data_IF_220048820218
#
_entry.id   IF_220048820218
#
_cell.length_a   1.000
_cell.length_b   1.000
_cell.length_c   1.000
_cell.angle_alpha   90.00
_cell.angle_beta   90.00
_cell.angle_gamma   90.00
#
_symmetry.space_group_name_H-M   'P 1'
#
loop_
_entity.id
_entity.type
_entity.pdbx_description
1 polymer ?
#
# COMPACT_ATOMS: atom_id res chain seq x y z
N UNK A 1 52.65 17.94 13.04
CA UNK A 1 51.74 17.45 13.19
C UNK A 1 51.33 16.91 11.63
N UNK A 2 51.88 15.61 10.95
CA UNK A 2 51.54 15.12 10.00
C UNK A 2 50.00 14.84 9.85
N UNK A 3 49.33 16.38 9.18
CA UNK A 3 47.91 15.11 8.74
C UNK A 3 48.34 14.44 7.98
N UNK A 4 48.25 12.68 8.37
CA UNK A 4 48.23 11.79 7.40
C UNK A 4 46.40 11.58 6.59
N UNK A 5 46.44 12.36 5.41
CA UNK A 5 45.18 12.10 4.62
C UNK A 5 45.09 10.75 4.31
N UNK A 6 44.37 10.11 4.88
CA UNK A 6 44.24 8.65 3.95
C UNK A 6 43.58 8.66 3.17
N UNK A 7 44.07 8.59 1.77
CA UNK A 7 43.60 8.45 0.48
C UNK A 7 43.01 7.34 0.63
N UNK A 8 41.57 6.78 0.60
CA UNK A 8 41.24 5.62 0.82
C UNK A 8 40.54 6.02 -0.81
N UNK A 9 41.26 4.86 -1.65
CA UNK A 9 40.81 4.68 -3.22
C UNK A 9 39.52 4.25 -3.38
N UNK A 10 38.52 5.08 -3.83
CA UNK A 10 37.13 4.31 -3.73
C UNK A 10 37.16 3.53 -4.69
N UNK A 11 36.56 2.48 -4.55
CA UNK A 11 36.59 1.00 -5.07
C UNK A 11 35.30 1.51 -6.66
N UNK A 12 35.74 1.02 -7.43
CA UNK A 12 35.24 0.42 -9.00
C UNK A 12 33.82 0.29 -8.81
N UNK A 13 33.39 -0.27 -7.89
CA UNK A 13 31.70 -0.99 -7.81
C UNK A 13 31.26 0.39 -6.86
N UNK A 14 31.42 1.54 -6.04
CA UNK A 14 31.09 2.59 -5.35
C UNK A 14 30.87 4.20 -6.45
N UNK A 15 32.29 3.84 -7.31
CA UNK A 15 32.43 5.07 -7.98
C UNK A 15 31.32 4.48 -9.45
N UNK A 16 30.88 3.51 -9.44
CA UNK A 16 30.09 2.97 -10.68
C UNK A 16 28.25 3.50 -10.20
N UNK A 17 28.42 3.19 -8.86
CA UNK A 17 27.12 3.26 -8.26
C UNK A 17 26.82 4.36 -8.08
N UNK A 18 27.41 5.18 -7.45
CA UNK A 18 27.46 6.39 -7.65
C UNK A 18 27.16 7.37 -8.95
N UNK A 19 27.97 7.00 -10.03
CA UNK A 19 27.36 7.43 -11.06
C UNK A 19 26.06 6.96 -12.00
N UNK A 20 25.64 5.73 -11.46
CA UNK A 20 24.26 4.98 -11.63
C UNK A 20 23.05 6.32 -10.92
N UNK A 21 23.63 6.06 -9.73
CA UNK A 21 22.55 7.40 -8.80
C UNK A 21 22.22 8.49 -9.42
N UNK A 22 23.53 9.32 -9.87
CA UNK A 22 23.99 10.80 -10.28
C UNK A 22 23.03 10.92 -11.58
N UNK A 23 22.61 9.70 -13.12
CA UNK A 23 21.90 9.95 -13.92
C UNK A 23 20.77 9.37 -13.64
N UNK A 24 20.05 9.07 -12.50
CA UNK A 24 18.87 8.29 -12.49
C UNK A 24 17.80 9.90 -12.74
N UNK A 25 16.93 9.63 -13.32
CA UNK A 25 15.81 10.69 -13.45
C UNK A 25 14.50 10.20 -12.73
N UNK A 26 13.93 11.11 -12.17
CA UNK A 26 12.70 10.96 -11.48
C UNK A 26 11.44 10.09 -12.72
N UNK A 27 11.24 9.35 -12.53
CA UNK A 27 10.19 8.73 -12.53
C UNK A 27 8.49 9.72 -12.72
N UNK A 28 7.84 9.99 -13.42
CA UNK A 28 6.75 10.49 -13.60
C UNK A 28 5.59 8.91 -13.36
N UNK A 29 4.50 8.63 -12.85
CA UNK A 29 3.59 8.00 -12.37
C UNK A 29 2.42 8.13 -13.75
N UNK A 30 2.83 6.58 -14.32
CA UNK A 30 2.35 6.57 -16.25
C UNK A 30 1.35 5.69 -15.81
N UNK A 31 0.83 4.68 -15.17
CA UNK A 31 -0.08 3.33 -14.78
C UNK A 31 -1.26 4.33 -13.96
N UNK A 32 -2.34 3.60 -14.22
CA UNK A 32 -3.35 3.92 -13.26
C UNK A 32 -4.17 2.55 -12.99
N UNK A 33 -4.26 2.43 -11.01
CA UNK A 33 -4.99 1.38 -11.08
C UNK A 33 -6.26 1.18 -11.32
N UNK A 34 -6.61 0.25 -11.80
CA UNK A 34 -8.52 0.56 -12.52
C UNK A 34 -9.47 0.42 -11.06
N UNK A 35 -8.73 -0.44 -9.90
CA UNK A 35 -9.80 -0.81 -8.75
C UNK A 35 -9.54 0.52 -8.66
N UNK A 36 -7.85 0.82 -7.78
CA UNK A 36 -7.91 1.80 -6.51
C UNK A 36 -8.18 3.70 -7.04
N UNK A 37 -8.14 3.75 -8.84
CA UNK A 37 -8.21 5.07 -9.10
C UNK A 37 -6.97 5.90 -9.06
N UNK A 38 -6.44 5.26 -8.64
CA UNK A 38 -4.04 6.04 -8.36
C UNK A 38 -3.41 5.56 -9.30
N UNK A 39 -2.57 6.60 -9.66
CA UNK A 39 -1.72 6.56 -10.25
C UNK A 39 0.02 6.04 -9.49
N UNK A 40 0.05 5.09 -10.64
CA UNK A 40 1.74 4.68 -9.95
C UNK A 40 2.62 4.51 -11.10
N UNK A 41 3.79 4.13 -10.24
CA UNK A 41 5.28 3.31 -11.25
C UNK A 41 5.15 2.29 -11.00
N UNK A 42 5.26 1.83 -12.18
CA UNK A 42 5.49 0.03 -12.34
C UNK A 42 7.14 -0.67 -11.87
N UNK A 43 7.55 -1.75 -11.73
CA UNK A 43 8.41 -2.26 -11.77
C UNK A 43 9.68 -2.11 -12.99
N UNK A 44 8.69 -2.01 -14.04
CA UNK A 44 9.36 -2.35 -15.47
C UNK A 44 9.73 -0.77 -16.11
N UNK A 45 8.96 0.33 -15.21
CA UNK A 45 9.28 1.60 -15.09
C UNK A 45 10.60 1.80 -14.84
N UNK A 46 11.25 0.93 -13.39
CA UNK A 46 12.08 1.65 -13.01
C UNK A 46 13.43 0.89 -13.37
N UNK A 47 12.65 -1.06 -14.15
CA UNK A 47 13.80 -1.44 -15.14
C UNK A 47 14.48 -0.53 -16.17
N UNK A 48 13.46 -0.20 -16.65
CA UNK A 48 13.60 0.19 -18.10
C UNK A 48 14.57 1.79 -17.81
N UNK A 49 14.61 2.31 -16.73
CA UNK A 49 15.29 3.25 -16.79
C UNK A 49 16.48 3.10 -15.97
N UNK A 50 17.20 2.04 -15.06
CA UNK A 50 18.06 1.77 -14.00
C UNK A 50 18.75 0.76 -14.63
N UNK A 51 18.71 -0.43 -15.36
CA UNK A 51 18.83 -0.97 -16.24
C UNK A 51 20.13 -0.95 -17.08
N UNK A 52 19.90 -0.01 -17.83
CA UNK A 52 20.49 0.60 -19.22
C UNK A 52 21.44 1.39 -18.40
N UNK A 53 21.37 2.04 -17.26
CA UNK A 53 22.38 2.90 -16.37
C UNK A 53 23.70 2.01 -15.37
N UNK A 54 22.91 0.78 -14.95
CA UNK A 54 23.77 -0.28 -14.74
C UNK A 54 24.55 -0.87 -15.31
N UNK A 55 24.15 -1.39 -16.64
CA UNK A 55 24.75 -1.93 -17.93
C UNK A 55 25.88 -0.80 -18.11
N UNK A 56 25.71 0.52 -18.21
CA UNK A 56 26.88 1.49 -19.06
C UNK A 56 27.53 1.55 -17.88
N UNK A 57 27.35 1.28 -16.70
CA UNK A 57 28.38 1.48 -15.63
C UNK A 57 29.13 -0.03 -14.87
N UNK A 58 28.85 -0.99 -15.84
CA UNK A 58 29.34 -2.29 -15.54
C UNK A 58 29.01 -3.08 -14.52
N UNK A 59 27.49 -2.63 -13.82
CA UNK A 59 26.91 -3.18 -12.84
C UNK A 59 26.00 -4.59 -13.05
N UNK A 60 26.18 -5.35 -12.31
CA UNK A 60 24.88 -6.54 -12.51
C UNK A 60 24.17 -6.83 -11.09
N UNK A 61 23.25 -6.99 -11.30
CA UNK A 61 22.67 -7.35 -10.11
C UNK A 61 21.61 -8.97 -9.80
N UNK A 62 22.64 -9.65 -8.95
CA UNK A 62 22.52 -10.77 -8.70
C UNK A 62 20.89 -11.19 -7.65
N UNK A 63 19.45 -11.13 -7.60
CA UNK A 63 18.90 -11.49 -7.18
C UNK A 63 18.20 -12.58 -6.72
N UNK A 64 18.52 -13.32 -5.34
CA UNK A 64 17.48 -14.65 -5.23
C UNK A 64 16.82 -14.64 -3.78
N UNK A 65 15.88 -15.64 -4.00
CA UNK A 65 14.83 -15.61 -2.66
C UNK A 65 16.00 -16.71 -1.88
N UNK A 66 15.98 -15.97 -0.61
CA UNK A 66 16.99 -16.36 0.38
C UNK A 66 15.77 -17.50 0.82
N UNK A 67 15.01 -17.20 1.82
CA UNK A 67 13.65 -18.16 2.60
C UNK A 67 12.20 -17.35 2.28
N UNK A 68 11.18 -18.62 2.23
CA UNK A 68 10.29 -18.66 2.48
C UNK A 68 9.37 -19.07 3.23
N UNK A 69 8.49 -18.88 4.26
CA UNK A 69 7.76 -18.93 5.40
C UNK A 69 6.14 -18.61 4.68
N UNK A 70 4.98 -19.45 5.33
CA UNK A 70 3.39 -19.48 5.37
C UNK A 70 3.39 -19.26 6.47
N UNK A 71 2.61 -18.80 6.57
CA UNK A 71 2.05 -18.31 8.65
C UNK A 71 0.56 -18.55 7.81
N UNK A 72 -0.26 -18.62 9.03
CA UNK A 72 -1.66 -18.39 8.91
C UNK A 72 -1.65 -17.32 10.72
N UNK A 73 -2.60 -16.05 9.38
CA UNK A 73 -2.71 -15.09 10.39
C UNK A 73 -4.30 -14.54 10.42
N UNK A 74 -5.01 -14.46 11.92
CA UNK A 74 -6.38 -14.02 12.21
C UNK A 74 -6.50 -12.65 11.93
N UNK A 75 -7.37 -12.04 10.65
CA UNK A 75 -7.49 -10.82 10.34
C UNK A 75 -8.83 -10.37 10.72
N UNK A 76 -8.79 -9.09 10.99
CA UNK A 76 -10.50 -8.51 11.36
C UNK A 76 -11.35 -9.21 12.87
N UNK A 77 -12.53 -8.44 13.54
CA UNK A 77 -13.13 -9.14 14.69
C UNK A 77 -13.45 -10.39 14.31
N UNK A 78 -13.63 -10.94 13.53
CA UNK A 78 -14.34 -12.17 13.18
C UNK A 78 -13.62 -13.43 13.19
N UNK A 79 -12.12 -12.95 12.99
CA UNK A 79 -10.70 -13.88 13.54
C UNK A 79 -10.78 -14.81 11.85
N UNK A 80 -11.13 -14.14 10.59
CA UNK A 80 -11.04 -14.76 9.59
C UNK A 80 -9.43 -15.09 9.13
N UNK A 81 -9.06 -16.70 9.02
CA UNK A 81 -8.24 -17.06 8.48
C UNK A 81 -7.32 -16.95 7.02
N UNK A 82 -6.31 -15.92 6.93
CA UNK A 82 -5.78 -15.48 6.03
C UNK A 82 -4.45 -15.73 5.90
N UNK A 83 -3.93 -16.87 4.40
CA UNK A 83 -2.56 -17.19 5.08
C UNK A 83 -1.42 -15.88 4.39
N UNK A 84 -0.61 -15.38 5.15
CA UNK A 84 0.14 -15.13 4.72
C UNK A 84 1.58 -15.44 4.33
N UNK A 85 1.81 -15.01 3.47
CA UNK A 85 3.95 -15.29 2.51
C UNK A 85 4.93 -14.44 2.84
N UNK A 86 5.76 -14.67 4.07
CA UNK A 86 6.85 -14.08 4.26
C UNK A 86 7.84 -14.56 3.46
N UNK A 87 8.39 -13.27 2.50
CA UNK A 87 9.54 -14.03 1.79
C UNK A 87 10.72 -13.19 1.97
N UNK A 88 11.89 -13.15 1.83
CA UNK A 88 13.46 -12.59 2.44
C UNK A 88 13.99 -12.85 0.60
N UNK A 89 14.08 -11.98 0.25
CA UNK A 89 15.19 -11.09 -0.71
C UNK A 89 16.94 -11.35 -0.44
N UNK A 90 17.16 -11.40 -1.24
CA UNK A 90 18.82 -10.87 -0.64
C UNK A 90 18.96 -10.74 -2.09
N UNK A 91 20.17 -9.60 -2.05
CA UNK A 91 20.35 -8.73 -3.33
C UNK A 91 22.03 -8.62 -3.53
N UNK A 92 22.77 -8.90 -3.82
CA UNK A 92 23.93 -8.31 -4.49
C UNK A 92 24.48 -7.73 -6.04
N UNK A 93 25.43 -7.01 -5.69
CA UNK A 93 25.41 -5.99 -6.69
C UNK A 93 27.17 -6.16 -7.40
N UNK A 94 27.25 -6.74 -8.15
CA UNK A 94 28.50 -7.04 -8.98
C UNK A 94 29.09 -6.08 -10.09
N UNK A 95 30.84 -5.24 -9.86
CA UNK A 95 30.82 -4.73 -11.03
C UNK A 95 31.77 -5.29 -11.90
N UNK A 96 32.03 -5.13 -13.00
CA UNK A 96 32.75 -6.15 -13.84
C UNK A 96 34.29 -6.02 -13.56
N UNK A 97 34.80 -5.05 -12.57
CA UNK A 97 36.20 -6.19 -11.85
C UNK A 97 36.06 -7.14 -11.28
N UNK A 98 35.41 -7.54 -10.52
CA UNK A 98 35.07 -8.41 -10.24
C UNK A 98 34.36 -7.96 -8.20
N UNK A 99 34.46 -6.66 -8.37
CA UNK A 99 34.29 -6.09 -7.24
C UNK A 99 32.41 -6.72 -6.85
N UNK A 100 32.16 -6.82 -5.53
CA UNK A 100 31.40 -7.49 -4.92
C UNK A 100 30.41 -6.60 -3.63
N UNK A 101 29.02 -6.17 -4.11
CA UNK A 101 28.64 -5.28 -2.52
C UNK A 101 28.96 -6.30 -1.61
N UNK A 102 28.39 -6.15 -0.20
CA UNK A 102 27.89 -7.01 1.12
C UNK A 102 26.10 -7.07 0.35
N UNK A 103 25.89 -8.24 0.73
CA UNK A 103 24.68 -8.56 0.96
C UNK A 103 23.53 -7.83 1.35
N UNK A 104 22.58 -7.34 0.73
CA UNK A 104 21.85 -6.46 1.13
C UNK A 104 19.93 -7.24 1.11
N UNK A 105 19.00 -7.42 2.16
CA UNK A 105 18.22 -8.04 2.32
C UNK A 105 16.48 -7.36 2.36
N UNK A 106 15.72 -7.72 1.69
CA UNK A 106 14.21 -6.99 1.88
C UNK A 106 13.17 -8.08 1.73
N UNK A 107 12.66 -7.91 2.78
CA UNK A 107 11.11 -8.94 3.55
C UNK A 107 9.93 -8.19 2.88
N UNK A 108 9.30 -9.40 2.14
CA UNK A 108 7.82 -8.79 1.81
C UNK A 108 6.70 -9.73 2.54
N UNK A 109 6.05 -9.22 2.99
CA UNK A 109 4.75 -9.83 3.18
C UNK A 109 3.54 -9.71 2.78
N UNK A 110 3.09 -10.73 2.17
CA UNK A 110 2.07 -10.43 1.43
C UNK A 110 1.10 -11.69 1.42
N UNK A 111 -0.56 -11.28 1.31
CA UNK A 111 -1.64 -12.64 1.19
C UNK A 111 -1.06 -13.52 0.23
N UNK A 112 -0.97 -14.82 0.35
CA UNK A 112 -0.56 -16.21 -0.50
C UNK A 112 -1.84 -16.45 -1.18
N UNK A 113 -1.65 -16.19 -2.33
CA UNK A 113 -2.29 -16.70 -3.66
C UNK A 113 -2.04 -17.84 -4.38
N UNK A 114 -1.35 -18.22 -3.79
CA UNK A 114 -0.55 -19.40 -5.26
C UNK A 114 0.88 -19.32 -5.46
N UNK A 115 0.96 -19.87 -6.71
CA UNK A 115 2.13 -19.78 -7.61
C UNK A 115 2.93 -18.28 -7.91
N UNK A 116 1.93 -17.34 -7.92
CA UNK A 116 2.22 -16.27 -8.39
C UNK A 116 2.59 -15.21 -7.44
N UNK A 117 2.08 -15.54 -5.98
CA UNK A 117 3.14 -15.09 -4.78
C UNK A 117 4.95 -13.99 -5.04
N UNK A 118 5.37 -15.16 -5.27
CA UNK A 118 6.95 -15.00 -4.81
C UNK A 118 7.12 -14.30 -6.15
N UNK A 119 6.37 -14.17 -7.75
CA UNK A 119 6.88 -13.41 -8.40
C UNK A 119 6.22 -11.73 -8.20
N UNK A 120 5.16 -11.94 -7.70
CA UNK A 120 4.73 -10.71 -7.13
C UNK A 120 5.44 -9.63 -6.56
N UNK A 121 6.22 -10.86 -5.12
CA UNK A 121 7.01 -10.21 -3.90
C UNK A 121 8.18 -10.15 -4.48
N UNK A 122 9.09 -10.65 -5.59
CA UNK A 122 10.31 -10.52 -5.96
C UNK A 122 10.12 -9.24 -6.80
N UNK A 123 9.09 -8.63 -7.77
CA UNK A 123 8.97 -7.93 -8.33
C UNK A 123 8.66 -6.19 -7.26
N UNK A 124 8.01 -6.46 -6.16
CA UNK A 124 7.47 -5.39 -4.96
C UNK A 124 9.33 -5.19 -4.18
N UNK A 125 10.07 -6.27 -3.97
CA UNK A 125 11.39 -6.19 -3.02
C UNK A 125 12.44 -5.82 -4.01
N UNK A 126 12.68 -6.00 -5.56
CA UNK A 126 13.25 -5.17 -6.80
C UNK A 126 12.97 -3.49 -6.38
N UNK A 127 11.76 -3.33 -6.86
CA UNK A 127 11.72 -2.16 -6.86
C UNK A 127 11.71 -1.10 -5.66
N UNK A 128 11.12 -1.94 -4.84
CA UNK A 128 11.68 -0.93 -3.11
C UNK A 128 13.28 -1.20 -2.72
N UNK A 129 13.22 -2.50 -2.90
CA UNK A 129 14.68 -2.99 -2.14
C UNK A 129 15.98 -2.26 -2.94
N UNK A 130 15.66 -2.48 -4.16
CA UNK A 130 17.08 -2.47 -5.36
C UNK A 130 16.40 -0.58 -5.66
N UNK A 131 15.79 -0.82 -6.64
CA UNK A 131 15.83 0.71 -7.35
C UNK A 131 15.36 1.82 -6.65
N UNK A 132 14.82 1.67 -5.70
CA UNK A 132 15.11 3.02 -4.36
C UNK A 132 15.57 3.03 -3.59
N UNK A 133 15.37 1.42 -2.54
CA UNK A 133 16.83 1.57 -1.93
C UNK A 133 17.90 1.72 -1.91
N UNK A 134 18.63 1.03 -2.74
CA UNK A 134 20.37 1.08 -2.95
C UNK A 134 20.53 2.28 -4.04
N UNK A 135 19.72 2.43 -5.28
CA UNK A 135 20.01 3.05 -5.94
C UNK A 135 19.02 4.76 -6.04
N UNK A 136 18.29 4.55 -4.87
CA UNK A 136 17.76 6.29 -4.63
C UNK A 136 16.65 6.40 -5.63
N UNK A 137 16.17 5.68 -6.79
CA UNK A 137 15.01 6.22 -7.51
C UNK A 137 13.89 6.80 -7.08
N UNK A 138 13.68 7.43 -7.64
CA UNK A 138 12.13 8.45 -6.80
C UNK A 138 10.98 8.12 -7.77
N UNK A 139 9.84 7.98 -7.64
CA UNK A 139 8.99 8.17 -8.53
C UNK A 139 7.63 9.19 -8.24
N UNK A 140 7.87 10.38 -6.96
CA UNK A 140 7.46 10.68 -6.88
C UNK A 140 6.26 10.34 -5.78
N UNK A 141 5.67 8.55 -5.51
CA UNK A 141 5.60 7.91 -4.71
C UNK A 141 5.82 7.85 -3.44
N UNK A 142 5.08 9.03 -2.39
CA UNK A 142 5.31 8.90 -1.13
C UNK A 142 5.56 7.59 -0.31
N UNK A 143 5.93 7.00 0.42
CA UNK A 143 6.56 5.56 0.92
C UNK A 143 4.91 5.30 1.95
N UNK A 144 4.40 6.30 2.10
CA UNK A 144 3.20 6.49 3.08
C UNK A 144 2.28 5.65 2.34
N UNK A 145 1.74 6.82 0.61
CA UNK A 145 1.36 6.10 -0.15
C UNK A 145 1.68 4.58 -0.75
N UNK A 146 2.64 3.87 -0.65
CA UNK A 146 2.65 2.49 -0.53
C UNK A 146 2.22 1.72 0.58
N UNK A 147 2.35 1.75 1.66
CA UNK A 147 1.80 1.65 2.73
C UNK A 147 0.17 1.64 3.28
N UNK A 148 -0.32 2.52 2.52
CA UNK A 148 -1.99 3.25 2.11
C UNK A 148 -2.02 1.73 1.53
N UNK A 149 -1.38 1.99 0.55
CA UNK A 149 -1.59 1.11 -1.25
C UNK A 149 -2.10 -0.28 -0.87
N UNK A 150 -1.35 -0.72 -0.27
CA UNK A 150 -1.30 -2.37 0.07
C UNK A 150 -1.99 -2.47 1.12
N UNK A 151 -2.21 -2.07 1.86
CA UNK A 151 -3.66 -2.06 2.83
C UNK A 151 -4.96 -1.49 2.05
N UNK A 152 -5.05 -0.68 1.15
CA UNK A 152 -5.97 -0.73 0.59
C UNK A 152 -6.97 -1.34 -0.46
N UNK A 153 -5.56 -2.26 -0.96
CA UNK A 153 -5.60 -3.33 -1.48
C UNK A 153 -6.38 -4.71 -0.85
N UNK A 154 -5.41 -5.06 0.25
CA UNK A 154 -5.79 -5.76 1.48
C UNK A 154 -7.51 -5.80 2.13
N UNK A 155 -7.70 -3.99 1.71
CA UNK A 155 -8.98 -3.86 1.81
C UNK A 155 -10.30 -3.93 1.48
N UNK A 156 -9.79 -4.08 0.08
CA UNK A 156 -10.48 -4.36 -1.46
C UNK A 156 -10.52 -5.85 -1.70
N UNK A 157 -9.69 -6.45 -1.30
CA UNK A 157 -10.01 -8.00 -1.04
C UNK A 157 -10.83 -8.71 0.25
N UNK A 158 -10.61 -7.84 1.09
CA UNK A 158 -11.79 -8.36 2.14
C UNK A 158 -13.31 -7.67 2.20
N UNK A 159 -13.55 -6.92 1.03
CA UNK A 159 -14.86 -6.45 0.32
C UNK A 159 -15.73 -7.74 -0.20
N UNK A 160 -16.61 -7.29 0.00
CA UNK A 160 -18.01 -8.49 -0.64
C UNK A 160 -17.65 -7.89 -1.71
N UNK A 161 -18.04 -8.98 -2.61
CA UNK A 161 -18.79 -9.00 -4.55
C UNK A 161 -19.94 -7.63 -4.16
N UNK A 162 -20.28 -7.71 -5.42
CA UNK A 162 -22.17 -6.89 -5.71
C UNK A 162 -22.87 -7.34 -5.10
N UNK A 163 -22.76 -8.99 -5.98
CA UNK A 163 -24.07 -9.90 -5.70
C UNK A 163 -23.71 -10.22 -4.68
N UNK A 164 -23.01 -10.30 -3.63
CA UNK A 164 -22.88 -11.42 -2.31
C UNK A 164 -23.97 -9.93 -1.71
N UNK A 165 -23.28 -8.77 -1.79
CA UNK A 165 -23.34 -7.51 -0.52
C UNK A 165 -24.96 -7.03 -0.72
N UNK A 166 -25.59 -7.16 -2.04
CA UNK A 166 -26.14 -6.72 -1.99
C UNK A 166 -27.57 -6.46 -1.20
N UNK A 167 -27.72 -8.11 -0.91
CA UNK A 167 -28.91 -7.87 0.21
C UNK A 167 -28.74 -7.24 1.44
N UNK A 168 -27.19 -7.15 2.11
CA UNK A 168 -26.55 -6.61 3.38
C UNK A 168 -26.83 -5.23 3.00
N UNK A 169 -26.69 -5.06 2.03
CA UNK A 169 -26.32 -2.95 1.54
C UNK A 169 -28.29 -3.10 1.48
N UNK A 170 -29.11 -3.62 1.07
CA UNK A 170 -30.22 -3.09 1.04
C UNK A 170 -30.52 -3.42 2.18
N UNK A 171 -30.50 -4.25 3.34
CA UNK A 171 -31.03 -4.33 4.29
C UNK A 171 -30.19 -2.87 5.41
N UNK A 172 -29.23 -2.54 5.19
CA UNK A 172 -28.76 -1.46 5.74
C UNK A 172 -28.96 -0.20 5.54
N UNK A 173 -29.55 -0.06 4.02
CA UNK A 173 -30.01 1.35 3.52
C UNK A 173 -31.30 1.06 4.16
N UNK A 174 -32.37 0.19 4.77
CA UNK A 174 -33.56 0.22 5.15
C UNK A 174 -33.61 0.40 6.22
N UNK A 175 -32.59 -0.41 7.20
CA UNK A 175 -32.46 0.77 8.42
C UNK A 175 -31.81 1.41 8.63
N UNK A 176 -30.76 2.27 7.79
CA UNK A 176 -30.69 3.79 8.35
C UNK A 176 -31.81 4.63 7.91
N UNK A 177 -32.37 4.44 6.56
CA UNK A 177 -33.98 5.32 6.64
C UNK A 177 -34.91 5.53 7.65
N UNK A 178 -35.00 4.07 8.43
CA UNK A 178 -35.72 3.07 9.69
C UNK A 178 -35.47 4.25 10.37
N UNK A 179 -34.19 4.22 11.24
CA UNK A 179 -33.65 5.24 11.89
C UNK A 179 -33.90 6.62 11.96
N UNK A 180 -33.73 7.07 10.63
CA UNK A 180 -34.04 8.43 10.32
C UNK A 180 -35.36 8.95 10.32
N UNK A 181 -35.66 8.10 9.89
CA UNK A 181 -37.31 8.57 10.07
C UNK A 181 -38.58 8.24 11.43
N UNK A 182 -37.59 7.75 12.47
CA UNK A 182 -38.54 6.96 13.59
C UNK A 182 -37.15 8.22 14.75
N UNK A 183 -35.68 8.70 14.44
CA UNK A 183 -35.39 9.27 15.60
C UNK A 183 -35.52 10.77 15.52
N UNK A 184 -35.41 11.22 16.48
CA UNK A 184 -35.44 13.13 16.47
C UNK A 184 -33.82 13.59 17.34
N UNK A 185 -32.91 11.91 17.51
CA UNK A 185 -31.80 12.23 18.24
C UNK A 185 -30.31 11.30 17.00
N UNK A 186 -29.36 13.04 17.42
CA UNK A 186 -28.37 12.25 16.31
C UNK A 186 -27.22 11.49 16.94
N UNK A 187 -28.06 11.02 18.44
CA UNK A 187 -26.69 9.86 19.12
C UNK A 187 -27.84 8.42 19.10
N UNK A 188 -29.01 8.37 18.52
CA UNK A 188 -29.46 7.17 17.90
C UNK A 188 -29.00 6.78 16.79
N UNK A 189 -29.34 7.95 15.90
CA UNK A 189 -28.14 7.41 14.28
C UNK A 189 -26.72 7.41 15.01
N UNK A 190 -26.27 7.93 15.36
CA UNK A 190 -24.43 7.77 15.80
C UNK A 190 -24.60 6.18 16.35
N UNK A 191 -25.44 5.70 17.19
CA UNK A 191 -25.30 4.44 18.08
C UNK A 191 -25.73 3.16 16.80
N UNK A 192 -26.67 3.46 15.49
CA UNK A 192 -26.81 2.57 14.70
C UNK A 192 -25.81 2.65 14.04
N UNK A 193 -25.35 3.26 13.58
CA UNK A 193 -23.66 3.68 12.32
C UNK A 193 -22.64 2.81 13.78
N UNK A 194 -22.39 2.68 14.60
CA UNK A 194 -21.25 2.57 15.17
C UNK A 194 -21.48 0.60 15.99
N UNK A 195 -23.19 0.35 15.45
CA UNK A 195 -22.98 -1.02 15.54
C UNK A 195 -23.16 -1.76 14.03
N UNK A 196 -23.29 -1.16 13.31
CA UNK A 196 -23.25 -1.62 11.87
C UNK A 196 -21.84 -1.40 10.80
N UNK A 197 -21.09 -0.28 11.61
CA UNK A 197 -19.75 -0.39 11.17
C UNK A 197 -18.98 -1.24 10.46
N UNK A 198 -18.86 -2.13 10.71
CA UNK A 198 -18.32 -3.58 10.34
C UNK A 198 -18.65 -4.04 8.94
N UNK A 199 -20.47 -4.12 9.07
CA UNK A 199 -20.64 -4.76 7.89
C UNK A 199 -20.47 -3.75 6.70
N UNK A 200 -20.86 -2.05 7.54
CA UNK A 200 -21.01 -1.28 6.46
C UNK A 200 -19.42 -1.16 5.64
N UNK A 201 -18.27 -1.42 6.74
CA UNK A 201 -17.09 -1.49 5.89
C UNK A 201 -16.65 -2.65 4.73
N UNK A 202 -17.31 -3.93 4.90
CA UNK A 202 -17.15 -4.91 3.74
C UNK A 202 -17.33 -4.61 2.64
N UNK A 203 -18.80 -3.55 2.49
CA UNK A 203 -19.27 -3.73 1.22
C UNK A 203 -18.58 -2.79 0.08
N UNK A 204 -18.76 -2.85 -1.31
CA UNK A 204 -18.11 -2.38 -2.01
C UNK A 204 -17.98 -0.91 -1.85
N UNK A 205 -16.80 -0.38 -2.59
CA UNK A 205 -16.57 0.61 -2.15
C UNK A 205 -17.25 1.86 -2.69
N UNK A 206 -18.10 1.47 -3.58
CA UNK A 206 -18.65 2.75 -3.99
C UNK A 206 -20.24 2.77 -3.31
N UNK A 207 -20.89 1.57 -2.53
CA UNK A 207 -21.89 1.55 -1.94
C UNK A 207 -21.80 1.77 -0.35
N UNK A 208 -20.29 1.49 0.35
CA UNK A 208 -19.85 2.37 1.41
C UNK A 208 -19.89 3.46 1.43
N UNK A 209 -19.65 4.11 0.62
CA UNK A 209 -19.40 5.68 0.11
C UNK A 209 -20.92 6.56 0.20
N UNK A 210 -21.51 5.60 -0.57
CA UNK A 210 -23.08 6.06 -0.61
C UNK A 210 -23.53 5.96 1.05
N UNK A 211 -24.04 5.03 1.52
CA UNK A 211 -24.14 5.00 3.40
C UNK A 211 -23.95 5.87 4.02
N UNK A 212 -22.08 6.33 4.23
CA UNK A 212 -21.11 7.17 4.71
C UNK A 212 -22.20 8.43 3.90
N UNK A 213 -22.38 8.69 2.91
CA UNK A 213 -23.04 10.26 2.98
C UNK A 213 -24.24 10.51 3.15
N UNK A 214 -24.86 9.46 3.32
CA UNK A 214 -26.31 9.08 3.75
C UNK A 214 -26.48 9.35 5.02
N UNK A 215 -25.85 9.11 5.97
CA UNK A 215 -25.70 9.07 6.85
C UNK A 215 -25.12 10.28 8.01
N UNK A 216 -23.93 11.13 7.02
CA UNK A 216 -23.74 12.09 7.58
C UNK A 216 -24.48 13.36 7.14
N UNK A 217 -25.29 13.54 6.14
CA UNK A 217 -26.36 14.67 5.89
C UNK A 217 -27.44 14.80 6.33
N UNK A 218 -27.84 13.58 7.41
CA UNK A 218 -29.03 13.28 8.02
C UNK A 218 -28.20 13.56 9.62
N UNK A 219 -26.86 13.27 9.76
CA UNK A 219 -26.50 13.47 11.50
C UNK A 219 -25.97 14.78 10.90
N UNK A 220 -25.90 15.42 10.43
CA UNK A 220 -26.00 17.02 10.05
C UNK A 220 -26.99 17.63 10.56
N UNK A 221 -27.91 17.19 10.19
CA UNK A 221 -29.62 17.68 9.97
C UNK A 221 -29.99 17.57 11.25
N UNK A 222 -29.72 16.55 11.93
CA UNK A 222 -30.14 16.21 13.59
C UNK A 222 -29.78 16.81 15.03
N UNK A 223 -28.33 17.16 13.85
CA UNK A 223 -27.30 17.95 15.06
C UNK A 223 -27.59 19.34 14.92
N UNK A 224 -27.96 20.26 14.29
CA UNK A 224 -28.46 21.28 13.68
C UNK A 224 -29.99 21.53 14.03
N UNK A 225 -31.34 20.79 14.30
CA UNK A 225 -32.16 20.90 14.87
C UNK A 225 -31.96 21.05 16.77
N UNK A 226 -31.18 20.02 16.99
CA UNK A 226 -31.03 20.13 18.49
C UNK A 226 -30.26 21.23 19.06
N UNK A 227 -29.39 21.78 17.97
CA UNK A 227 -28.84 22.91 18.64
C UNK A 227 -29.64 24.23 18.66
N UNK A 228 -30.30 23.71 17.67
CA UNK A 228 -31.77 25.23 17.09
C UNK A 228 -32.62 25.00 18.46
N UNK A 229 -33.17 24.00 19.03
CA UNK A 229 -34.03 23.76 20.30
C UNK A 229 -33.61 23.99 21.62
N UNK A 230 -31.89 23.44 21.77
CA UNK A 230 -31.39 24.12 22.61
C UNK A 230 -31.53 25.57 22.97
N UNK A 231 -31.21 26.51 21.60
CA UNK A 231 -31.28 28.05 21.96
C UNK A 231 -32.33 28.83 21.91
N UNK A 232 -33.27 28.01 21.49
CA UNK A 232 -34.84 28.53 21.95
C UNK A 232 -35.37 28.58 23.35
N UNK A 233 -34.65 27.50 24.05
CA UNK A 233 -35.14 26.69 25.21
C UNK A 233 -34.42 27.65 26.40
N UNK A 234 -33.43 29.20 26.08
CA UNK A 234 -32.72 29.92 26.87
C UNK A 234 -33.87 31.33 26.52
#
# INVERSE_FOLDING_TARGET
MNDIATNIAVGNLTKAKASVIADIKRLEKSHTNSHGGYQFTSVDDFKDMVRPLMAKNGLDLHASEESFALSTIKTGKEGKETNVATIRFRFIIEHVSGERSEPSFFTVCLPYTGAQTSGAAQSYAIKEGVYKGLFQASSGDVTEEADLHDQAQFIANERMSKAEARPVFESLQRELRAVVAETRSHDELYKWWSTNRDQIRIQPIDWEAMLKKEYADEYKTLKASEDLDRAGAK
#
